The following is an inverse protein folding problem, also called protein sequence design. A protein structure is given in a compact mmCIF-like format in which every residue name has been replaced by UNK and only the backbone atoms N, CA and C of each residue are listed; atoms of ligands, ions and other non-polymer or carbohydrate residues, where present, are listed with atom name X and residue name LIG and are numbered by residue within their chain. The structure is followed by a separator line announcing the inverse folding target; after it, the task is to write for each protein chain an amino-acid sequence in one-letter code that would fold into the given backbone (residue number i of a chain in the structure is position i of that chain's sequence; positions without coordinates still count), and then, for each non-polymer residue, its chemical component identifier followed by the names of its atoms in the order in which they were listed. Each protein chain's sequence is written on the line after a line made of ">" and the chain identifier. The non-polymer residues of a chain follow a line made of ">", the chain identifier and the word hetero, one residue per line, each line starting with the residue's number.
data_IF_536410254678
#
_entry.id   IF_536410254678
#
_cell.length_a   1.000
_cell.length_b   1.000
_cell.length_c   1.000
_cell.angle_alpha   90.00
_cell.angle_beta   90.00
_cell.angle_gamma   90.00
#
_symmetry.space_group_name_H-M   'P 1'
#
loop_
_entity.id
_entity.type
_entity.pdbx_description
1 polymer ?
#
# COMPACT_ATOMS: atom_id res chain seq x y z
N UNK A 1 -23.78 9.16 2.89
CA UNK A 1 -22.43 10.66 3.68
C UNK A 1 -21.49 9.24 3.33
N UNK A 2 -20.89 9.89 2.54
CA UNK A 2 -19.04 9.83 2.70
C UNK A 2 -18.85 9.30 4.18
N UNK A 3 -17.78 7.99 4.09
CA UNK A 3 -16.99 8.32 5.40
C UNK A 3 -15.82 9.24 5.33
N UNK A 4 -15.51 9.56 6.16
CA UNK A 4 -14.42 10.46 6.45
C UNK A 4 -13.62 9.68 6.86
N UNK A 5 -12.54 9.59 6.04
CA UNK A 5 -11.27 8.66 6.58
C UNK A 5 -10.05 10.00 7.22
N UNK A 6 -9.62 9.84 8.47
CA UNK A 6 -8.98 10.28 9.17
C UNK A 6 -7.17 9.56 8.91
N UNK A 7 -6.22 10.59 7.88
CA UNK A 7 -4.82 10.48 7.51
C UNK A 7 -3.98 10.46 8.97
N UNK A 8 -3.38 9.63 9.15
CA UNK A 8 -2.18 9.47 10.54
C UNK A 8 -1.00 9.09 10.21
N UNK A 9 -0.37 10.17 10.77
CA UNK A 9 1.49 9.62 10.40
C UNK A 9 1.74 8.52 11.23
N UNK A 10 2.16 7.70 11.29
CA UNK A 10 2.50 7.01 12.38
C UNK A 10 4.23 6.81 12.12
N UNK A 11 4.93 6.92 13.50
CA UNK A 11 6.57 6.82 13.34
C UNK A 11 6.70 5.36 13.16
N UNK A 12 7.71 5.26 13.02
CA UNK A 12 8.79 3.63 12.20
C UNK A 12 9.82 3.94 12.43
N UNK A 13 10.59 2.80 12.18
CA UNK A 13 12.26 2.25 12.15
C UNK A 13 12.39 1.51 11.17
N UNK A 14 13.34 1.76 10.60
CA UNK A 14 13.69 1.30 9.23
C UNK A 14 14.01 -0.10 9.55
N UNK A 15 13.97 -1.02 8.27
CA UNK A 15 14.07 -2.74 9.20
C UNK A 15 15.51 -3.25 7.80
N UNK A 16 16.62 -3.88 8.90
CA UNK A 16 17.32 -4.44 7.88
C UNK A 16 17.01 -5.50 7.02
N UNK A 17 17.53 -5.88 5.34
CA UNK A 17 17.05 -6.59 5.22
C UNK A 17 15.78 -6.94 3.95
N UNK A 18 15.45 -5.26 4.21
CA UNK A 18 14.08 -4.56 2.79
C UNK A 18 14.32 -4.71 1.55
N UNK A 19 15.49 -5.22 0.95
CA UNK A 19 16.08 -4.94 -0.12
C UNK A 19 15.59 -6.07 -1.29
N UNK A 20 14.88 -5.88 -2.01
CA UNK A 20 14.20 -6.68 -3.02
C UNK A 20 14.72 -7.50 -3.70
N UNK A 21 15.19 -8.71 -4.40
CA UNK A 21 15.43 -9.22 -5.18
C UNK A 21 14.91 -8.75 -6.50
N UNK A 22 15.52 -9.50 -7.32
CA UNK A 22 15.51 -9.88 -8.63
C UNK A 22 13.80 -10.08 -9.04
N UNK A 23 13.22 -11.27 -8.16
CA UNK A 23 11.77 -11.60 -8.27
C UNK A 23 11.06 -11.16 -6.67
N UNK A 24 11.69 -9.81 -6.49
CA UNK A 24 10.93 -9.16 -5.36
C UNK A 24 11.16 -9.77 -3.76
N UNK A 25 10.84 -9.03 -2.30
CA UNK A 25 11.15 -9.28 -1.46
C UNK A 25 10.45 -10.79 -0.88
N UNK A 26 11.53 -11.40 -0.80
CA UNK A 26 10.90 -13.01 0.04
C UNK A 26 11.52 -13.35 1.24
N UNK A 27 10.70 -13.67 2.37
CA UNK A 27 11.03 -13.26 3.80
C UNK A 27 9.74 -14.79 4.12
N UNK A 28 10.11 -15.24 5.48
CA UNK A 28 8.99 -16.13 5.90
C UNK A 28 7.46 -14.96 6.25
N UNK A 29 6.11 -15.58 6.58
CA UNK A 29 5.19 -15.09 6.71
C UNK A 29 5.27 -14.39 7.79
N UNK A 30 5.79 -14.95 9.19
CA UNK A 30 6.18 -14.53 10.09
C UNK A 30 7.16 -12.97 9.86
N UNK A 31 7.88 -12.98 9.47
CA UNK A 31 8.01 -11.84 9.03
C UNK A 31 7.83 -10.28 8.64
N UNK A 32 6.44 -10.91 7.71
CA UNK A 32 5.52 -9.76 7.43
C UNK A 32 4.66 -9.35 8.46
N UNK A 33 4.60 -10.25 9.01
CA UNK A 33 3.62 -9.70 10.21
C UNK A 33 4.31 -9.08 11.17
N UNK A 34 5.51 -8.96 11.41
CA UNK A 34 5.81 -8.18 12.42
C UNK A 34 5.36 -6.83 12.24
N UNK A 35 5.07 -5.89 13.12
CA UNK A 35 4.60 -4.59 13.31
C UNK A 35 5.55 -4.02 12.31
N UNK A 36 4.66 -2.83 11.45
CA UNK A 36 5.02 -2.06 10.46
C UNK A 36 6.25 -2.88 9.37
N UNK A 37 6.58 -4.18 9.30
CA UNK A 37 7.51 -4.74 8.50
C UNK A 37 6.52 -4.48 7.38
N UNK A 38 5.64 -4.97 7.21
CA UNK A 38 5.02 -4.67 5.54
C UNK A 38 4.62 -3.33 5.13
N UNK A 39 4.04 -2.51 6.57
CA UNK A 39 3.67 -0.77 6.34
C UNK A 39 5.63 -0.29 5.61
N UNK A 40 6.32 -0.49 6.19
CA UNK A 40 7.38 0.51 5.43
C UNK A 40 7.70 -0.27 4.01
N UNK A 41 7.72 -1.26 4.31
CA UNK A 41 8.11 -1.51 2.52
C UNK A 41 7.42 -1.26 1.59
N UNK A 42 5.60 -0.84 1.97
CA UNK A 42 5.20 -0.43 0.82
C UNK A 42 5.14 0.70 0.80
N UNK A 43 5.64 1.12 1.78
CA UNK A 43 5.45 3.02 1.78
C UNK A 43 6.90 3.36 1.19
N UNK A 44 7.98 2.73 1.17
CA UNK A 44 8.94 2.90 0.26
C UNK A 44 8.76 2.51 -1.10
N UNK A 45 7.91 1.68 -1.09
CA UNK A 45 7.38 1.31 -3.02
C UNK A 45 6.68 2.37 -3.64
N UNK A 46 5.44 3.26 -2.28
CA UNK A 46 5.31 3.87 -3.17
C UNK A 46 5.76 5.67 -3.47
N UNK A 47 7.00 5.71 -1.98
CA UNK A 47 7.76 6.62 -2.56
C UNK A 47 8.48 6.64 -3.76
N UNK A 48 9.02 6.13 -4.05
CA UNK A 48 9.74 5.62 -5.21
C UNK A 48 9.20 5.47 -6.71
N UNK A 49 7.98 5.31 -6.35
CA UNK A 49 6.87 4.47 -7.87
C UNK A 49 6.24 6.13 -8.05
N UNK A 50 5.92 7.15 -6.95
CA UNK A 50 5.18 8.49 -7.16
C UNK A 50 6.10 9.61 -7.28
N UNK A 51 7.31 9.35 -7.43
CA UNK A 51 8.47 10.56 -7.42
C UNK A 51 8.53 10.55 -8.96
N UNK A 52 8.28 10.34 -10.25
CA UNK A 52 8.20 10.72 -11.47
C UNK A 52 6.55 10.68 -11.55
N UNK A 53 6.03 10.47 -10.50
CA UNK A 53 4.21 10.68 -11.08
C UNK A 53 3.70 12.09 -11.96
N UNK A 54 3.11 12.49 -12.44
CA UNK A 54 3.36 13.57 -13.17
C UNK A 54 1.49 14.48 -12.29
N UNK A 55 1.95 15.53 -11.89
CA UNK A 55 0.89 16.60 -11.32
C UNK A 55 -0.23 16.32 -12.63
N UNK A 56 -0.95 16.05 -11.46
CA UNK A 56 -2.85 16.18 -12.39
C UNK A 56 -3.13 14.44 -13.27
N UNK A 57 -2.36 14.00 -13.26
CA UNK A 57 -2.38 12.93 -13.56
C UNK A 57 -2.91 11.44 -12.53
N UNK A 58 -4.13 10.70 -12.91
CA UNK A 58 -4.51 9.47 -11.75
C UNK A 58 -3.05 8.70 -11.29
N UNK A 59 -2.15 9.00 -10.56
CA UNK A 59 -1.70 7.32 -10.40
C UNK A 59 -2.24 6.25 -9.82
N UNK A 60 -1.64 5.31 -10.76
CA UNK A 60 -2.71 4.06 -10.55
C UNK A 60 -1.99 3.21 -10.28
N UNK A 61 -1.94 2.35 -9.08
CA UNK A 61 -1.35 1.19 -9.24
C UNK A 61 -2.19 -0.14 -9.21
N UNK A 62 -1.94 -0.85 -9.15
CA UNK A 62 -2.45 -2.30 -9.94
C UNK A 62 -1.87 -3.44 -8.56
N UNK A 63 -2.57 -4.02 -7.81
CA UNK A 63 -1.75 -4.56 -6.61
C UNK A 63 -3.16 -6.28 -7.14
N UNK A 64 -2.21 -7.48 -6.93
CA UNK A 64 -2.67 -8.55 -7.48
C UNK A 64 -1.14 -9.55 -6.66
N UNK A 65 -2.09 -10.76 -6.65
CA UNK A 65 -0.85 -12.34 -6.19
C UNK A 65 -1.70 -13.67 -6.18
N UNK A 66 -0.82 -14.42 -5.77
CA UNK A 66 -1.17 -15.83 -6.33
C UNK A 66 -2.24 -16.36 -5.01
N UNK A 67 -3.09 -15.85 -4.20
CA UNK A 67 -3.87 -16.25 -3.58
C UNK A 67 -3.48 -16.67 -1.89
N UNK A 68 -2.09 -16.83 -1.38
CA UNK A 68 -1.74 -16.96 -0.91
C UNK A 68 -2.25 -16.44 1.00
N UNK A 69 -2.20 -17.45 1.94
CA UNK A 69 -2.79 -17.27 3.22
C UNK A 69 -2.64 -15.32 3.74
N UNK A 70 -1.48 -15.32 3.52
CA UNK A 70 -1.32 -13.54 4.35
C UNK A 70 -1.73 -12.30 3.22
N UNK A 71 -2.16 -13.01 2.13
CA UNK A 71 -2.03 -11.90 1.12
C UNK A 71 -3.24 -10.97 0.90
N UNK A 72 -4.74 -11.72 2.08
CA UNK A 72 -5.71 -11.02 2.23
C UNK A 72 -5.73 -9.71 3.22
N UNK A 73 -5.12 -10.39 4.17
CA UNK A 73 -5.10 -9.54 5.52
C UNK A 73 -4.00 -8.22 4.78
N UNK A 74 -2.97 -8.70 4.40
CA UNK A 74 -1.97 -7.81 3.98
C UNK A 74 -2.39 -6.41 2.79
N UNK A 75 -3.54 -7.28 2.01
CA UNK A 75 -3.99 -6.06 0.92
C UNK A 75 -5.04 -5.38 2.10
N UNK A 76 -5.80 -6.04 2.30
CA UNK A 76 -6.96 -4.97 3.59
C UNK A 76 -6.19 -4.19 4.45
N UNK A 77 -5.69 -4.85 5.39
CA UNK A 77 -5.63 -3.91 6.40
C UNK A 77 -3.87 -3.18 5.80
N UNK A 78 -3.51 -3.44 5.29
CA UNK A 78 -1.67 -2.62 5.03
C UNK A 78 -1.84 -1.55 3.51
N UNK A 79 -1.77 -2.46 2.57
CA UNK A 79 -1.87 -2.31 0.85
C UNK A 79 -3.42 -0.82 0.71
N UNK A 80 -3.45 -1.24 0.85
CA UNK A 80 -5.61 -0.43 0.82
C UNK A 80 -5.22 0.86 1.59
N UNK A 81 -5.19 1.05 2.78
CA UNK A 81 -5.02 2.04 3.67
C UNK A 81 -3.35 3.31 3.28
N UNK A 82 -2.72 2.29 3.25
CA UNK A 82 -1.77 3.19 2.70
C UNK A 82 -1.94 3.71 1.45
N UNK A 83 -2.22 3.05 0.48
CA UNK A 83 -2.47 3.36 -1.07
C UNK A 83 -3.57 5.39 -0.60
N UNK A 84 -4.61 5.22 -0.31
CA UNK A 84 -5.75 5.82 0.39
C UNK A 84 -4.67 7.26 1.06
N UNK A 85 -4.17 7.04 2.05
CA UNK A 85 -3.51 8.31 2.59
C UNK A 85 -2.14 8.29 1.74
N UNK A 86 -1.71 8.16 1.20
CA UNK A 86 -0.92 8.29 -0.33
C UNK A 86 -1.56 8.98 -1.67
N UNK A 87 -2.53 9.36 -1.63
CA UNK A 87 -3.55 9.35 -2.83
C UNK A 87 -3.33 9.04 -3.91
N UNK A 88 -3.11 7.40 -3.82
CA UNK A 88 -2.96 6.24 -4.67
C UNK A 88 -4.26 6.21 -5.41
N UNK A 89 -4.57 6.30 -6.45
CA UNK A 89 -6.28 5.24 -7.29
C UNK A 89 -5.63 3.80 -7.27
N UNK A 90 -6.18 3.11 -6.73
CA UNK A 90 -6.12 1.91 -6.75
C UNK A 90 -7.08 1.36 -6.97
N UNK A 91 -6.48 -0.30 -7.97
CA UNK A 91 -7.29 -0.84 -8.72
C UNK A 91 -7.15 -2.05 -8.38
N UNK A 92 -7.83 -3.24 -8.26
CA UNK A 92 -7.13 -4.63 -8.15
C UNK A 92 -8.24 -5.80 -8.87
N UNK A 93 -7.77 -6.85 -9.91
CA UNK A 93 -8.27 -8.07 -10.73
C UNK A 93 -9.00 -9.60 -10.23
N UNK A 94 -9.78 -10.13 -10.64
CA UNK A 94 -10.86 -10.26 -10.40
C UNK A 94 -11.20 -11.88 -9.53
N UNK A 95 -10.14 -12.11 -8.37
CA UNK A 95 -10.32 -12.77 -7.50
C UNK A 95 -10.59 -12.62 -6.32
N UNK A 96 -11.65 -10.80 -6.02
CA UNK A 96 -11.93 -10.76 -4.76
C UNK A 96 -11.34 -9.37 -4.54
N UNK A 97 -12.50 -8.24 -5.02
CA UNK A 97 -12.26 -7.04 -4.87
C UNK A 97 -13.01 -5.83 -4.16
N UNK A 98 -12.57 -5.26 -3.13
CA UNK A 98 -13.21 -3.95 -2.55
C UNK A 98 -12.84 -3.06 -3.83
N UNK A 99 -13.40 -2.01 -3.65
CA UNK A 99 -13.19 -0.62 -4.00
C UNK A 99 -13.18 0.41 -3.32
N UNK A 100 -12.08 1.03 -2.95
CA UNK A 100 -11.82 2.02 -2.39
C UNK A 100 -11.52 3.50 -3.49
N UNK A 101 -12.90 4.72 -3.50
CA UNK A 101 -12.12 5.82 -3.95
C UNK A 101 -11.55 6.35 -3.51
N UNK A 102 -10.54 7.45 -3.65
CA UNK A 102 -9.51 8.84 -2.83
C UNK A 102 -10.54 9.68 -3.28
N UNK A 103 -11.11 10.20 -2.36
CA UNK A 103 -11.66 11.85 -2.03
C UNK A 103 -10.42 12.68 -1.97
N UNK A 104 -10.30 14.04 -2.86
CA UNK A 104 -9.55 14.16 -3.20
C UNK A 104 -9.57 15.38 -1.63
N UNK A 105 -8.60 16.10 -0.46
CA UNK A 105 -8.55 16.27 0.18
C UNK A 105 -8.81 18.14 -0.02
N UNK A 106 -9.75 18.47 0.22
CA UNK A 106 -9.61 19.91 -0.17
C UNK A 106 -9.24 20.69 1.28
N UNK A 107 -8.45 20.81 0.98
CA UNK A 107 -7.80 21.99 2.41
C UNK A 107 -8.73 23.34 2.58
N UNK A 108 -9.52 23.15 3.33
CA UNK A 108 -9.85 24.96 3.64
C UNK A 108 -8.65 25.27 4.05
#
# INVERSE_FOLDING_TARGET
>A
MPEVFNIIKRQTTAFEGQKPGTSGLRKPVSTFQQPNYTENFVQAILTVAMKDAKPGEPFVLIVGGDGRFFLRQCLLDVIVPLCAANGVSFFSLPQGIFLLKSVPSTLS
#
